data_IF_451936048356
#
_entry.id   IF_451936048356
#
_cell.length_a   1.000
_cell.length_b   1.000
_cell.length_c   1.000
_cell.angle_alpha   90.00
_cell.angle_beta   90.00
_cell.angle_gamma   90.00
#
_symmetry.space_group_name_H-M   'P 1'
#
loop_
_entity.id
_entity.type
_entity.pdbx_description
1 polymer ?
#
# COMPACT_ATOMS: atom_id res chain seq x y z
N UNK A 1 -34.94 -6.39 14.30
CA UNK A 1 -33.36 -5.78 14.45
C UNK A 1 -33.73 -4.74 15.68
N UNK A 2 -32.41 -4.70 16.57
CA UNK A 2 -32.49 -3.91 17.54
C UNK A 2 -32.33 -2.41 17.02
N UNK A 3 -32.78 -1.11 17.63
CA UNK A 3 -32.99 0.13 17.08
C UNK A 3 -31.43 0.72 17.13
N UNK A 4 -30.65 0.31 18.15
CA UNK A 4 -29.16 0.26 18.10
C UNK A 4 -28.09 -0.01 17.06
N UNK A 5 -28.87 -1.51 16.34
CA UNK A 5 -28.51 -1.52 15.04
C UNK A 5 -28.08 -1.25 13.91
N UNK A 6 -29.28 -0.69 13.72
CA UNK A 6 -30.37 0.57 12.69
C UNK A 6 -29.27 2.05 12.89
N UNK A 7 -29.12 2.50 13.91
CA UNK A 7 -28.03 3.80 14.12
C UNK A 7 -26.82 3.34 13.99
N UNK A 8 -26.27 2.34 14.14
CA UNK A 8 -24.60 1.78 13.72
C UNK A 8 -24.44 1.93 12.26
N UNK A 9 -24.99 1.12 11.63
CA UNK A 9 -25.58 0.72 10.23
C UNK A 9 -25.58 2.08 9.61
N UNK A 10 -26.70 3.22 9.74
CA UNK A 10 -26.62 4.28 9.47
C UNK A 10 -25.55 5.25 9.49
N UNK A 11 -24.49 5.19 10.96
CA UNK A 11 -23.47 5.92 10.89
C UNK A 11 -22.16 5.44 10.00
N UNK A 12 -22.14 4.35 9.80
CA UNK A 12 -21.15 3.93 9.00
C UNK A 12 -21.45 3.70 7.03
N UNK A 13 -22.49 3.92 6.98
CA UNK A 13 -22.82 4.03 5.51
C UNK A 13 -22.30 5.80 5.51
N UNK A 14 -23.11 6.36 5.95
CA UNK A 14 -22.79 7.89 6.15
C UNK A 14 -21.44 8.23 5.93
N UNK A 15 -19.98 7.67 6.91
CA UNK A 15 -18.94 7.57 7.10
C UNK A 15 -18.59 7.13 5.43
N UNK A 16 -18.57 6.29 4.91
CA UNK A 16 -18.21 5.49 3.99
C UNK A 16 -18.69 6.51 2.83
N UNK A 17 -19.80 7.01 2.43
CA UNK A 17 -20.27 8.24 1.93
C UNK A 17 -19.11 9.40 1.82
N UNK A 18 -18.92 9.92 2.95
CA UNK A 18 -18.02 10.84 3.46
C UNK A 18 -16.49 10.57 3.11
N UNK A 19 -15.77 9.26 3.23
CA UNK A 19 -14.87 9.03 2.78
C UNK A 19 -14.04 8.00 1.26
N UNK A 20 -14.93 7.31 0.81
CA UNK A 20 -14.60 7.12 -0.41
C UNK A 20 -14.77 7.28 -1.56
N UNK A 21 -14.08 8.58 -1.70
CA UNK A 21 -14.06 9.40 -2.73
C UNK A 21 -12.56 9.53 -3.35
N UNK A 22 -12.73 9.57 -4.62
CA UNK A 22 -11.11 9.37 -5.45
C UNK A 22 -9.84 10.15 -4.86
N UNK A 23 -10.60 10.99 -4.98
CA UNK A 23 -9.81 12.49 -4.08
C UNK A 23 -8.66 11.91 -2.87
N UNK A 24 -9.54 10.97 -1.87
CA UNK A 24 -9.38 10.95 -0.66
C UNK A 24 -7.94 9.36 -1.04
N UNK A 25 -8.44 8.72 -2.16
CA UNK A 25 -7.23 7.58 -2.73
C UNK A 25 -6.17 7.92 -3.06
N UNK A 26 -5.91 8.93 -3.48
CA UNK A 26 -4.93 9.27 -3.93
C UNK A 26 -3.87 9.93 -2.73
N UNK A 27 -4.14 10.19 -1.80
CA UNK A 27 -3.23 10.20 -0.08
C UNK A 27 -3.20 8.70 0.18
N UNK A 28 -3.73 7.73 0.11
CA UNK A 28 -3.97 6.48 0.77
C UNK A 28 -2.85 5.55 0.17
N UNK A 29 -2.20 4.75 0.83
CA UNK A 29 -1.67 3.14 0.12
C UNK A 29 -2.11 2.57 -0.97
N UNK A 30 -3.69 2.74 -0.45
CA UNK A 30 -4.15 1.36 -1.74
C UNK A 30 -4.42 2.32 -3.08
N UNK A 31 -3.55 3.80 -3.79
CA UNK A 31 -3.48 3.68 -4.68
C UNK A 31 -1.75 2.76 -5.27
N UNK A 32 -1.58 2.30 -4.84
CA UNK A 32 -0.44 1.66 -5.30
C UNK A 32 -1.09 0.18 -5.92
N UNK A 33 -1.98 -0.39 -5.60
CA UNK A 33 -2.67 -1.44 -6.25
C UNK A 33 -3.24 -1.04 -7.52
N UNK A 34 -3.74 -0.07 -7.50
CA UNK A 34 -4.89 0.42 -8.22
C UNK A 34 -3.51 1.14 -9.74
N UNK A 35 -2.23 1.16 -9.24
CA UNK A 35 -1.51 1.26 -10.86
C UNK A 35 -1.38 0.18 -11.46
N UNK A 36 -1.76 -0.90 -11.51
CA UNK A 36 -1.34 -2.38 -11.96
C UNK A 36 -2.74 -2.63 -12.32
N UNK A 37 -3.05 -3.29 -13.64
CA UNK A 37 -4.21 -4.55 -13.79
C UNK A 37 -4.19 -5.71 -14.11
N UNK A 38 -2.73 -6.29 -13.92
CA UNK A 38 -2.35 -7.94 -13.52
C UNK A 38 -2.95 -8.22 -12.12
N UNK A 39 -3.65 -9.35 -12.01
CA UNK A 39 -3.72 -9.75 -10.52
C UNK A 39 -3.00 -9.96 -9.11
N UNK A 40 -1.96 -10.64 -10.09
CA UNK A 40 -0.45 -11.07 -9.32
C UNK A 40 -0.01 -9.69 -8.89
N UNK A 41 0.26 -9.01 -9.70
CA UNK A 41 1.08 -7.11 -9.47
C UNK A 41 0.26 -6.49 -8.46
N UNK A 42 -1.63 -6.89 -8.70
CA UNK A 42 -1.92 -5.92 -7.87
C UNK A 42 -1.90 -6.64 -5.95
N UNK A 43 -1.74 -7.93 -6.38
CA UNK A 43 -2.00 -8.66 -4.58
C UNK A 43 -0.59 -8.44 -3.92
N UNK A 44 0.22 -8.19 -4.68
CA UNK A 44 1.90 -7.92 -4.57
C UNK A 44 2.19 -6.21 -4.09
N UNK A 45 1.43 -5.81 -4.68
CA UNK A 45 1.06 -4.10 -4.14
C UNK A 45 0.38 -4.20 -3.09
N UNK A 46 -0.53 -4.76 -3.04
CA UNK A 46 -1.16 -4.72 -2.08
C UNK A 46 -0.68 -4.67 -0.48
N UNK A 47 -0.16 -5.98 -0.76
CA UNK A 47 0.63 -6.52 0.59
C UNK A 47 2.09 -5.44 0.79
N UNK A 48 2.68 -4.99 -0.38
CA UNK A 48 3.84 -4.35 0.15
C UNK A 48 2.72 -2.68 0.70
N UNK A 49 1.93 -2.43 -0.12
CA UNK A 49 1.18 -1.24 0.13
C UNK A 49 0.90 -1.32 2.31
N UNK A 50 0.12 -2.22 2.24
CA UNK A 50 -0.56 -2.38 3.72
C UNK A 50 0.64 -2.91 4.81
N UNK A 51 1.87 -3.06 4.66
CA UNK A 51 2.90 -3.43 5.35
C UNK A 51 3.37 -1.97 5.81
N UNK A 52 3.08 -1.10 5.21
CA UNK A 52 3.66 -0.28 5.34
C UNK A 52 2.32 1.62 5.68
N UNK A 53 1.86 0.88 5.56
CA UNK A 53 0.24 1.34 5.84
C UNK A 53 0.29 2.06 8.08
N UNK A 54 1.40 2.35 8.38
CA UNK A 54 1.57 2.58 9.62
C UNK A 54 1.92 4.04 10.29
N UNK A 55 1.67 5.14 10.66
CA UNK A 55 2.42 6.04 10.91
C UNK A 55 1.95 6.94 10.16
N UNK A 56 3.12 8.35 9.91
CA UNK A 56 2.77 9.87 9.24
C UNK A 56 2.31 9.27 7.69
N UNK A 57 1.34 9.58 6.87
CA UNK A 57 0.82 9.33 5.49
C UNK A 57 1.96 9.43 4.77
N UNK A 58 2.56 10.85 4.63
CA UNK A 58 3.70 11.75 3.61
C UNK A 58 4.37 11.10 3.79
N UNK A 59 5.07 10.03 5.00
CA UNK A 59 6.54 9.41 5.20
C UNK A 59 6.28 8.26 4.52
N UNK A 60 5.22 7.57 5.15
CA UNK A 60 4.96 6.28 4.26
C UNK A 60 4.87 6.13 2.61
N UNK A 61 4.04 7.30 2.26
CA UNK A 61 3.74 7.45 1.02
C UNK A 61 5.28 7.15 -0.05
N UNK A 62 6.28 8.60 0.60
CA UNK A 62 7.37 8.38 -0.25
C UNK A 62 8.31 7.16 -0.26
N UNK A 63 8.48 6.45 1.01
CA UNK A 63 8.80 5.04 1.00
C UNK A 63 8.05 4.42 -0.01
N UNK A 64 7.40 4.15 -0.03
CA UNK A 64 6.23 3.07 -1.00
C UNK A 64 6.58 3.56 -2.50
N UNK A 65 7.05 4.81 -2.16
CA UNK A 65 6.71 5.44 -3.83
C UNK A 65 8.08 5.04 -4.16
N UNK A 66 9.38 4.71 -3.77
CA UNK A 66 10.79 4.57 -3.82
C UNK A 66 10.76 2.93 -4.36
N UNK A 67 9.79 2.10 -3.13
CA UNK A 67 9.91 0.47 -3.20
C UNK A 67 9.37 0.21 -4.74
N UNK A 68 7.97 0.92 -5.25
CA UNK A 68 7.11 0.37 -6.04
C UNK A 68 8.46 1.00 -7.71
N UNK A 69 9.03 2.07 -7.62
CA UNK A 69 10.10 2.38 -8.63
C UNK A 69 11.11 1.56 -8.93
N UNK A 70 11.15 0.70 -7.49
CA UNK A 70 12.47 -0.81 -7.92
C UNK A 70 11.54 -1.62 -8.77
N UNK A 71 10.37 -1.95 -8.26
CA UNK A 71 9.65 -3.11 -8.87
C UNK A 71 9.34 -3.01 -9.90
N UNK A 72 9.16 -1.35 -10.45
CA UNK A 72 8.33 -1.32 -11.86
C UNK A 72 7.08 -1.85 -12.25
N UNK A 73 7.08 -1.85 -13.41
CA UNK A 73 5.89 -2.65 -13.89
C UNK A 73 5.16 -3.54 -13.60
N UNK A 74 5.98 -4.47 -13.03
CA UNK A 74 5.84 -6.14 -12.46
C UNK A 74 6.28 -5.93 -11.40
N UNK A 75 5.71 -5.67 -9.88
CA UNK A 75 6.01 -6.26 -8.94
C UNK A 75 6.22 -7.64 -8.60
N UNK A 76 5.08 -8.47 -9.10
CA UNK A 76 5.08 -10.00 -9.45
C UNK A 76 6.14 -10.74 -9.64
N UNK A 77 6.61 -10.46 -11.14
CA UNK A 77 7.48 -11.15 -11.54
C UNK A 77 8.81 -10.13 -10.88
N UNK A 78 9.07 -9.16 -10.46
CA UNK A 78 10.04 -8.43 -9.34
C UNK A 78 10.47 -9.71 -8.49
N UNK A 79 9.10 -9.96 -7.53
CA UNK A 79 8.99 -10.45 -6.55
C UNK A 79 9.70 -12.09 -6.75
N UNK A 80 9.21 -12.73 -7.90
CA UNK A 80 9.41 -13.76 -8.23
C UNK A 80 11.12 -14.30 -8.79
N UNK A 81 11.67 -12.79 -9.34
CA UNK A 81 12.67 -13.27 -9.97
C UNK A 81 14.45 -12.66 -8.89
N UNK A 82 13.44 -12.36 -7.99
CA UNK A 82 14.07 -11.79 -6.46
C UNK A 82 15.66 -12.66 -6.10
N UNK A 83 16.50 -11.83 -6.32
CA UNK A 83 17.66 -12.64 -6.04
C UNK A 83 18.87 -11.26 -4.69
N UNK A 84 18.99 -12.04 -3.55
CA UNK A 84 19.08 -11.10 -2.29
C UNK A 84 20.84 -10.79 -2.90
N UNK A 85 21.86 -11.04 -3.30
CA UNK A 85 22.45 -10.65 -3.39
C UNK A 85 23.22 -9.44 -4.53
N UNK A 86 22.35 -9.66 -6.13
CA UNK A 86 22.05 -8.99 -6.82
C UNK A 86 21.33 -7.84 -6.62
N UNK A 87 20.12 -7.65 -5.94
CA UNK A 87 19.01 -7.02 -5.95
C UNK A 87 19.09 -5.89 -4.98
N UNK A 88 19.38 -6.75 -3.42
CA UNK A 88 19.63 -5.88 -1.82
C UNK A 88 19.81 -4.65 -2.39
N UNK A 89 21.04 -3.98 -2.98
CA UNK A 89 21.44 -2.86 -3.20
C UNK A 89 20.33 -1.84 -4.09
N UNK A 90 19.03 -2.10 -4.73
CA UNK A 90 18.00 -1.27 -5.21
C UNK A 90 17.18 -0.59 -3.65
N UNK A 91 17.44 -1.43 -3.02
CA UNK A 91 16.67 -0.79 -1.44
C UNK A 91 17.55 0.09 -0.96
N UNK A 92 19.09 0.12 -1.35
CA UNK A 92 20.02 0.70 0.02
C UNK A 92 19.48 2.09 0.61
N UNK A 93 19.44 2.60 1.26
CA UNK A 93 19.12 3.75 1.87
C UNK A 93 17.74 3.71 2.42
N UNK A 94 16.93 3.00 2.28
CA UNK A 94 15.27 2.86 2.03
C UNK A 94 15.02 2.25 3.75
N UNK A 95 14.47 3.37 4.98
CA UNK A 95 14.78 3.12 6.25
C UNK A 95 13.54 3.84 6.55
N UNK A 96 12.34 2.76 6.73
CA UNK A 96 11.23 3.64 7.57
C UNK A 96 10.96 3.01 8.98
N UNK A 97 11.18 3.70 10.01
CA UNK A 97 10.71 3.55 11.23
C UNK A 97 11.45 2.32 11.81
N UNK A 98 11.04 1.26 12.14
CA UNK A 98 11.08 -0.34 12.65
C UNK A 98 11.97 -1.27 11.42
N UNK A 99 11.90 -0.75 10.26
CA UNK A 99 12.57 -1.34 9.07
C UNK A 99 13.65 -0.49 8.27
N UNK A 100 14.63 -0.82 8.05
CA UNK A 100 16.12 -0.95 7.41
C UNK A 100 15.93 -1.52 6.08
N UNK A 101 16.95 -1.01 5.26
CA UNK A 101 16.94 -2.38 3.79
C UNK A 101 17.22 -3.43 3.97
N UNK A 102 17.70 -3.96 4.85
CA UNK A 102 18.22 -5.35 5.20
C UNK A 102 17.45 -6.38 6.27
N UNK A 103 16.45 -5.76 6.73
CA UNK A 103 15.23 -6.37 7.25
C UNK A 103 14.06 -7.19 6.85
#
# INVERSE_FOLDING_TARGET
MCQKEEKVKKLLEDLYKQYNSFEQYQRDPIIFPHRYSDERDIEIAGLIASSFAYGRLELFMAVLDKIFKILGDSPADFVENFDFERDLKYFDGINYRFNNYID
#
